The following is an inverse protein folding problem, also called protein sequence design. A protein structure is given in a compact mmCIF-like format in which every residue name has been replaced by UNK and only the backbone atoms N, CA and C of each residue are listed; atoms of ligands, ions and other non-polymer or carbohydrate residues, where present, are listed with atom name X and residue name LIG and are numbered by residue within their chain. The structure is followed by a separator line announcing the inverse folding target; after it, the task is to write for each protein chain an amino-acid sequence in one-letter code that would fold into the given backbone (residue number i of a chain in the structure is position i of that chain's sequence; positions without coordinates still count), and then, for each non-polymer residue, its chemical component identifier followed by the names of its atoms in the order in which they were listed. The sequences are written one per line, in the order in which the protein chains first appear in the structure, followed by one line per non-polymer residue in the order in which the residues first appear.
data_IF_443457117592
#
_entry.id   IF_443457117592
#
_cell.length_a   1.000
_cell.length_b   1.000
_cell.length_c   1.000
_cell.angle_alpha   90.00
_cell.angle_beta   90.00
_cell.angle_gamma   90.00
#
_symmetry.space_group_name_H-M   'P 1'
#
loop_
_entity.id
_entity.type
_entity.pdbx_description
1 polymer ?
#
# COMPACT_ATOMS: atom_id res chain seq x y z
N UNK A 1 3.27 -3.46 13.04
CA UNK A 1 3.98 -3.98 12.98
C UNK A 1 5.93 -3.99 13.13
N UNK A 2 6.30 -3.48 13.66
CA UNK A 2 7.67 -2.68 13.35
C UNK A 2 8.55 -3.69 13.37
N UNK A 3 8.70 -5.44 13.28
CA UNK A 3 9.42 -6.16 12.77
C UNK A 3 8.89 -7.01 11.87
N UNK A 4 7.63 -6.64 11.51
CA UNK A 4 6.98 -7.67 9.94
C UNK A 4 7.78 -7.68 8.86
N UNK A 5 8.60 -8.93 7.86
CA UNK A 5 9.27 -8.41 7.28
C UNK A 5 8.61 -8.85 5.86
N UNK A 6 7.92 -9.86 6.05
CA UNK A 6 6.80 -10.50 5.08
C UNK A 6 5.43 -10.99 5.73
N UNK A 7 4.52 -11.22 4.78
CA UNK A 7 3.09 -11.63 5.12
C UNK A 7 2.44 -12.19 3.94
N UNK A 8 1.92 -13.52 3.85
CA UNK A 8 0.82 -13.78 3.31
C UNK A 8 -0.45 -13.40 3.18
N UNK A 9 -1.27 -12.70 2.28
CA UNK A 9 -2.30 -12.05 2.65
C UNK A 9 -3.32 -13.46 2.41
N UNK A 10 -4.57 -13.93 2.53
CA UNK A 10 -5.46 -15.04 1.95
C UNK A 10 -6.48 -14.52 0.80
N UNK A 11 -6.34 -15.33 0.12
CA UNK A 11 -6.74 -14.97 -1.29
C UNK A 11 -8.40 -14.58 -0.85
N UNK A 12 -8.85 -14.94 0.60
CA UNK A 12 -10.40 -14.44 0.93
C UNK A 12 -10.68 -12.42 1.58
N UNK A 13 -9.72 -11.84 1.75
CA UNK A 13 -9.37 -10.85 1.88
C UNK A 13 -9.64 -9.89 0.55
N UNK A 14 -10.88 -9.07 0.67
CA UNK A 14 -11.29 -8.42 -0.11
C UNK A 14 -11.14 -6.87 0.04
N UNK A 15 -10.83 -6.32 1.15
CA UNK A 15 -10.11 -4.64 1.63
C UNK A 15 -9.54 -5.18 2.59
N UNK A 16 -7.56 -4.11 2.25
CA UNK A 16 -7.53 -3.65 3.11
C UNK A 16 -7.79 -2.81 3.95
N UNK A 17 -8.09 -3.07 5.33
CA UNK A 17 -8.93 -2.25 6.60
C UNK A 17 -8.02 -0.90 6.71
N UNK A 18 -8.44 -0.17 7.65
CA UNK A 18 -7.78 1.33 8.47
C UNK A 18 -5.63 0.31 8.97
N UNK A 19 -5.30 1.28 9.22
CA UNK A 19 -3.95 0.67 9.53
C UNK A 19 -3.36 -0.85 9.36
N UNK A 20 -3.73 -1.03 8.48
CA UNK A 20 -3.94 -3.30 8.57
C UNK A 20 -2.49 -3.66 8.59
N UNK A 21 -1.52 -2.65 7.70
CA UNK A 21 -0.17 -2.54 7.78
C UNK A 21 0.79 -1.45 8.26
N UNK A 22 -0.12 -0.25 8.86
CA UNK A 22 0.63 0.79 9.87
C UNK A 22 1.90 0.47 10.45
N UNK A 23 2.50 1.52 10.23
CA UNK A 23 3.91 1.26 10.90
C UNK A 23 4.83 0.09 10.76
N UNK A 24 4.37 -0.81 9.69
CA UNK A 24 5.13 -2.29 9.58
C UNK A 24 6.61 -1.72 8.83
N UNK A 25 7.73 -1.28 9.70
CA UNK A 25 8.59 -0.42 9.46
C UNK A 25 9.85 -1.49 8.90
N UNK A 26 9.39 -2.84 8.89
CA UNK A 26 10.47 -3.38 8.23
C UNK A 26 9.83 -4.14 7.29
N UNK A 27 8.64 -3.90 6.93
CA UNK A 27 7.89 -4.19 5.51
C UNK A 27 9.12 -4.14 4.36
N UNK A 28 8.89 -4.84 3.42
CA UNK A 28 10.12 -3.79 2.16
C UNK A 28 9.12 -4.75 0.92
N UNK A 29 8.70 -5.37 1.13
CA UNK A 29 7.79 -5.80 -0.35
C UNK A 29 6.07 -6.71 0.49
N UNK A 30 4.81 -6.51 -0.36
CA UNK A 30 3.84 -7.11 0.19
C UNK A 30 3.29 -7.63 -1.12
N UNK A 31 2.52 -8.43 -1.59
CA UNK A 31 1.41 -9.35 -2.26
C UNK A 31 0.35 -9.09 -2.23
N UNK A 32 -0.49 -8.25 -2.74
CA UNK A 32 -1.99 -7.85 -2.69
C UNK A 32 -2.65 -8.97 -3.63
N UNK A 33 -3.33 -9.82 -3.28
CA UNK A 33 -4.07 -10.52 -3.95
C UNK A 33 -5.13 -9.78 -5.08
N UNK A 34 -5.45 -10.33 -5.67
CA UNK A 34 -6.48 -10.18 -7.12
C UNK A 34 -7.79 -10.16 -6.45
N UNK A 35 -8.12 -10.35 -5.05
CA UNK A 35 -9.45 -10.67 -4.51
C UNK A 35 -9.74 -8.70 -4.05
N UNK A 36 -8.47 -8.44 -3.63
CA UNK A 36 -8.52 -7.37 -2.94
C UNK A 36 -9.13 -6.06 -3.94
N UNK A 37 -10.02 -5.42 -3.29
CA UNK A 37 -11.27 -3.93 -3.88
C UNK A 37 -10.75 -2.59 -3.72
N UNK A 38 -10.20 -2.44 -2.18
CA UNK A 38 -9.84 -1.20 -1.42
C UNK A 38 -9.01 -1.68 -0.73
N UNK A 39 -8.10 -0.46 -1.23
CA UNK A 39 -7.13 -0.05 -0.03
C UNK A 39 -8.00 1.33 0.52
N UNK A 40 -8.02 0.68 1.96
CA UNK A 40 -8.29 1.66 3.27
C UNK A 40 -7.45 2.80 3.44
N UNK A 41 -7.84 4.11 3.82
CA UNK A 41 -6.69 5.20 4.76
C UNK A 41 -6.14 4.65 5.87
N UNK A 42 -5.26 4.73 5.74
CA UNK A 42 -3.29 4.43 6.77
C UNK A 42 -3.00 3.25 6.38
N UNK A 43 -3.43 2.11 5.64
CA UNK A 43 -3.51 0.67 5.43
C UNK A 43 -1.73 0.33 5.64
N UNK A 44 -1.21 1.48 4.67
CA UNK A 44 0.21 1.24 4.53
C UNK A 44 0.82 2.10 5.55
N UNK A 45 0.52 3.14 6.25
CA UNK A 45 0.98 4.43 6.65
C UNK A 45 2.29 4.18 7.51
N UNK A 46 3.64 4.94 7.37
CA UNK A 46 4.98 4.88 7.83
C UNK A 46 5.50 3.12 7.62
N UNK A 47 5.11 2.65 6.53
CA UNK A 47 5.66 1.39 5.43
C UNK A 47 7.41 1.85 5.14
N UNK A 48 8.26 2.38 6.22
CA UNK A 48 9.21 3.10 5.83
C UNK A 48 10.08 2.16 5.18
N UNK A 49 10.31 1.28 5.38
CA UNK A 49 11.19 -0.35 4.10
C UNK A 49 10.49 -0.48 3.37
N UNK A 50 9.09 -0.34 2.67
CA UNK A 50 8.70 -0.41 1.84
C UNK A 50 9.07 -0.14 0.69
N UNK A 51 9.73 -0.92 -0.27
CA UNK A 51 10.33 -0.87 -1.81
C UNK A 51 9.81 -0.71 -2.39
N UNK A 52 8.54 -1.57 -3.03
CA UNK A 52 7.86 -1.96 -4.14
C UNK A 52 6.58 -2.16 -3.85
N UNK A 53 5.74 -1.84 -4.12
CA UNK A 53 4.43 -2.46 -4.06
C UNK A 53 3.57 -2.57 -5.60
N UNK A 54 3.05 -3.92 -5.78
CA UNK A 54 2.21 -4.05 -7.37
C UNK A 54 0.56 -3.88 -6.68
N UNK A 55 -0.12 -3.05 -7.10
CA UNK A 55 -1.65 -2.92 -7.28
C UNK A 55 -2.51 -3.73 -7.57
N UNK A 56 -3.16 -4.96 -7.17
CA UNK A 56 -3.70 -5.61 -8.75
C UNK A 56 -5.14 -5.14 -9.66
N UNK A 57 -5.13 -5.35 -10.37
CA UNK A 57 -5.77 -4.76 -11.02
C UNK A 57 -7.50 -5.01 -10.88
N UNK A 58 -7.92 -5.09 -9.63
CA UNK A 58 -9.22 -5.87 -8.58
C UNK A 58 -9.21 -4.49 -8.02
N UNK A 59 -8.26 -3.58 -7.68
CA UNK A 59 -8.11 -2.36 -6.62
C UNK A 59 -8.74 -0.87 -7.54
N UNK A 60 -9.62 -0.60 -6.99
CA UNK A 60 -10.08 0.73 -7.35
C UNK A 60 -10.40 1.79 -6.98
N UNK A 61 -9.91 1.64 -5.03
CA UNK A 61 -9.42 2.85 -4.39
C UNK A 61 -8.56 3.22 -3.87
N UNK A 62 -7.96 3.78 -3.61
CA UNK A 62 -6.52 4.05 -2.80
C UNK A 62 -6.95 5.36 -1.26
N UNK A 63 -6.93 4.49 -0.08
CA UNK A 63 -7.67 5.81 0.88
C UNK A 63 -6.37 6.93 0.81
N UNK A 64 -7.27 8.09 1.77
CA UNK A 64 -6.63 8.50 2.26
C UNK A 64 -5.10 8.66 3.14
N UNK A 65 -4.00 9.06 2.96
CA UNK A 65 -2.78 8.93 3.63
C UNK A 65 -2.31 6.95 3.15
N UNK A 66 -3.49 6.32 2.56
CA UNK A 66 -2.80 5.03 2.49
C UNK A 66 -1.08 4.37 2.31
N UNK A 67 -0.46 4.89 1.61
CA UNK A 67 1.05 5.08 1.27
C UNK A 67 1.56 5.80 1.74
N UNK A 68 1.30 6.99 2.89
CA UNK A 68 1.97 8.07 3.09
C UNK A 68 2.90 7.81 4.29
N UNK A 69 4.58 8.17 4.20
CA UNK A 69 5.39 8.81 4.84
C UNK A 69 6.22 6.77 5.03
N UNK A 70 5.71 6.27 3.17
CA UNK A 70 6.64 4.99 2.67
C UNK A 70 7.84 5.47 2.33
N UNK A 71 8.57 6.12 2.83
CA UNK A 71 9.70 7.12 2.28
C UNK A 71 10.66 5.95 1.76
N UNK A 72 11.11 4.85 1.27
CA UNK A 72 11.81 4.33 0.89
C UNK A 72 11.07 3.48 -0.56
N UNK A 73 9.86 3.83 -0.37
CA UNK A 73 8.92 3.30 -1.49
C UNK A 73 9.69 3.93 -2.94
N UNK A 74 10.09 3.09 -4.01
CA UNK A 74 10.52 3.91 -4.84
C UNK A 74 9.56 3.50 -6.26
N UNK A 75 8.89 2.17 -6.27
CA UNK A 75 8.16 1.90 -7.44
C UNK A 75 6.93 1.89 -6.99
N UNK A 76 5.72 2.26 -7.43
CA UNK A 76 4.54 1.78 -7.88
C UNK A 76 3.66 1.10 -8.69
N UNK A 77 3.26 0.35 -9.24
CA UNK A 77 2.34 0.08 -10.12
C UNK A 77 1.19 0.41 -9.92
N UNK A 78 0.12 1.06 -10.38
CA UNK A 78 -1.07 1.45 -10.20
C UNK A 78 -1.37 1.44 -11.49
N UNK A 79 -2.77 -0.01 -11.40
CA UNK A 79 -3.37 -0.16 -12.78
C UNK A 79 -4.81 0.82 -13.08
N UNK A 80 -4.98 0.77 -14.08
CA UNK A 80 -6.50 1.84 -14.87
C UNK A 80 -7.34 1.40 -13.86
N UNK A 81 -7.37 0.78 -13.20
CA UNK A 81 -8.82 0.45 -12.61
C UNK A 81 -8.80 0.97 -11.12
N UNK A 82 -7.58 2.21 -10.72
CA UNK A 82 -7.80 2.87 -9.43
C UNK A 82 -8.11 3.94 -9.95
N UNK A 83 -9.45 4.37 -10.01
CA UNK A 83 -10.48 5.08 -10.36
C UNK A 83 -9.96 6.56 -9.50
N UNK A 84 -9.63 6.04 -8.11
CA UNK A 84 -9.86 7.21 -6.98
C UNK A 84 -8.74 6.83 -6.31
N UNK A 85 -8.18 8.10 -6.00
CA UNK A 85 -6.75 7.92 -5.59
C UNK A 85 -7.26 9.44 -4.23
N UNK A 86 -7.66 9.04 -3.14
CA UNK A 86 -7.76 9.81 -1.67
C UNK A 86 -7.18 10.38 -1.20
N UNK A 87 -7.32 11.88 -0.82
CA UNK A 87 -6.14 12.48 -0.76
C UNK A 87 -4.84 12.33 0.24
N UNK A 88 -3.51 12.94 -0.53
CA UNK A 88 -2.00 12.37 0.24
C UNK A 88 -1.93 10.75 0.26
N UNK A 89 -2.23 9.67 -0.25
CA UNK A 89 -2.29 8.37 -0.22
C UNK A 89 -0.81 8.82 -0.44
N UNK A 90 0.26 9.25 -1.36
CA UNK A 90 1.76 8.99 -1.22
C UNK A 90 2.34 9.99 -0.72
N UNK A 91 1.59 11.08 0.05
CA UNK A 91 2.64 12.30 1.15
C UNK A 91 3.86 11.82 1.82
N UNK A 92 4.98 12.45 1.83
CA UNK A 92 6.14 12.42 2.11
C UNK A 92 6.77 11.05 1.56
N UNK A 93 6.43 10.14 0.31
CA UNK A 93 7.05 8.85 -0.20
C UNK A 93 7.77 9.47 -1.31
N UNK A 94 8.95 10.07 -0.68
CA UNK A 94 10.26 11.05 -0.66
C UNK A 94 11.44 9.98 -1.80
N UNK A 95 11.53 8.84 -1.71
CA UNK A 95 11.92 7.78 -2.96
C UNK A 95 11.41 7.81 -4.11
N UNK A 96 10.31 8.07 -3.82
CA UNK A 96 9.35 7.79 -5.14
C UNK A 96 9.50 8.37 -6.44
N UNK A 97 9.98 7.16 -6.94
CA UNK A 97 10.40 7.66 -8.88
C UNK A 97 9.28 7.44 -9.84
N UNK A 98 8.87 8.49 -10.69
CA UNK A 98 7.92 8.71 -11.63
C UNK A 98 6.79 7.35 -11.15
N UNK A 99 5.49 7.61 -11.30
CA UNK A 99 4.33 6.62 -11.26
C UNK A 99 4.26 6.64 -13.19
#
# INVERSE_FOLDING_TARGET
CSSLQTIVIPQSVTTLGYLSFSECSSLRTIDIPASVTKVVGFAFFECSSLQTIVIPQSVTTLGYLSFSECSSLRTIDIPASVTKVVGFAFFECSSLQTI
#
